data_IF_173484848946
#
_entry.id   IF_173484848946
#
_cell.length_a   1.000
_cell.length_b   1.000
_cell.length_c   1.000
_cell.angle_alpha   90.00
_cell.angle_beta   90.00
_cell.angle_gamma   90.00
#
_symmetry.space_group_name_H-M   'P 1'
#
loop_
_entity.id
_entity.type
_entity.pdbx_description
1 polymer ?
2 polymer ?
3 non-polymer ?
4 water ?
#
# COMPACT_ATOMS: atom_id res chain seq x y z
N UNK A 2 17.16 17.56 -5.49
CA UNK A 2 16.74 18.93 -5.79
C UNK A 2 15.86 18.97 -7.01
N UNK A 3 14.66 18.47 -6.88
CA UNK A 3 13.75 18.46 -7.98
C UNK A 3 12.44 19.08 -7.60
N UNK A 4 11.83 19.77 -8.53
CA UNK A 4 10.56 20.36 -8.29
C UNK A 4 9.46 19.33 -8.01
N UNK A 5 8.38 19.77 -7.40
CA UNK A 5 7.27 18.87 -7.14
C UNK A 5 6.67 18.36 -8.44
N UNK A 6 6.55 19.18 -9.47
CA UNK A 6 5.96 18.70 -10.72
C UNK A 6 6.77 17.57 -11.27
N UNK A 7 8.07 17.70 -11.17
CA UNK A 7 8.96 16.68 -11.64
C UNK A 7 8.89 15.39 -10.81
N UNK A 8 8.79 15.52 -9.51
CA UNK A 8 8.67 14.35 -8.65
C UNK A 8 7.40 13.57 -8.92
N UNK A 9 6.31 14.25 -9.23
CA UNK A 9 5.04 13.59 -9.50
C UNK A 9 5.16 12.68 -10.71
N UNK A 10 5.76 13.20 -11.76
CA UNK A 10 5.99 12.46 -12.98
C UNK A 10 6.88 11.26 -12.74
N UNK A 11 7.89 11.43 -11.92
CA UNK A 11 8.79 10.37 -11.54
C UNK A 11 8.01 9.27 -10.82
N UNK A 12 7.09 9.66 -9.95
CA UNK A 12 6.28 8.73 -9.23
C UNK A 12 5.38 7.99 -10.20
N UNK A 13 4.83 8.70 -11.14
CA UNK A 13 3.96 8.12 -12.13
C UNK A 13 4.74 7.04 -12.89
N UNK A 14 5.93 7.35 -13.31
CA UNK A 14 6.76 6.40 -14.02
C UNK A 14 7.17 5.21 -13.15
N UNK A 15 7.24 5.39 -11.84
CA UNK A 15 7.60 4.33 -10.92
C UNK A 15 6.48 3.34 -10.57
N UNK A 16 5.26 3.67 -10.94
CA UNK A 16 4.12 2.84 -10.67
C UNK A 16 4.35 1.42 -11.13
N UNK A 17 4.11 0.47 -10.27
CA UNK A 17 4.28 -0.92 -10.60
C UNK A 17 3.27 -1.37 -11.64
N UNK A 18 3.61 -2.36 -12.43
CA UNK A 18 2.66 -2.85 -13.41
C UNK A 18 1.63 -3.69 -12.71
N UNK A 19 0.53 -3.89 -13.38
CA UNK A 19 -0.53 -4.69 -12.85
C UNK A 19 -0.22 -6.15 -12.68
N UNK A 20 -0.56 -6.72 -11.53
CA UNK A 20 -0.35 -8.13 -11.31
C UNK A 20 -1.63 -8.86 -11.72
N UNK A 21 -1.51 -9.79 -12.65
CA UNK A 21 -2.66 -10.54 -13.13
C UNK A 21 -2.79 -11.94 -12.53
N UNK A 22 -3.83 -12.14 -11.77
CA UNK A 22 -4.09 -13.42 -11.17
C UNK A 22 -5.58 -13.62 -11.39
N UNK A 23 -6.03 -14.85 -11.36
CA UNK A 23 -7.43 -15.10 -11.55
C UNK A 23 -8.04 -15.99 -10.49
N UNK A 24 -9.34 -15.96 -10.38
CA UNK A 24 -10.02 -16.80 -9.42
C UNK A 24 -9.71 -18.23 -9.78
N UNK A 25 -9.66 -19.12 -8.81
CA UNK A 25 -9.42 -20.51 -9.16
C UNK A 25 -10.68 -21.09 -9.80
N UNK A 26 -10.48 -22.10 -10.61
CA UNK A 26 -11.58 -22.75 -11.31
C UNK A 26 -12.65 -23.13 -10.31
N UNK A 27 -12.24 -23.92 -9.33
CA UNK A 27 -13.15 -24.34 -8.31
C UNK A 27 -13.53 -23.15 -7.45
N UNK A 28 -14.72 -23.22 -6.87
CA UNK A 28 -15.18 -22.13 -6.01
C UNK A 28 -14.18 -21.94 -4.88
N UNK A 29 -14.26 -20.81 -4.18
CA UNK A 29 -13.34 -20.50 -3.09
C UNK A 29 -13.66 -21.17 -1.78
N UNK A 30 -12.62 -21.48 -1.06
CA UNK A 30 -12.71 -22.00 0.28
C UNK A 30 -11.79 -21.09 1.06
N UNK A 31 -11.80 -21.20 2.36
CA UNK A 31 -10.92 -20.42 3.21
C UNK A 31 -9.51 -20.56 2.70
N UNK A 32 -9.08 -21.79 2.52
CA UNK A 32 -7.75 -22.09 2.08
C UNK A 32 -7.35 -21.64 0.70
N UNK A 33 -8.25 -21.66 -0.25
CA UNK A 33 -7.90 -21.27 -1.59
C UNK A 33 -7.96 -19.77 -1.81
N UNK A 34 -8.79 -19.09 -1.04
CA UNK A 34 -8.87 -17.66 -1.16
C UNK A 34 -7.61 -17.09 -0.57
N UNK A 35 -7.22 -17.60 0.58
CA UNK A 35 -6.03 -17.16 1.24
C UNK A 35 -4.86 -17.45 0.35
N UNK A 36 -4.87 -18.59 -0.30
CA UNK A 36 -3.76 -18.93 -1.17
C UNK A 36 -3.62 -17.93 -2.29
N UNK A 37 -4.72 -17.58 -2.92
CA UNK A 37 -4.73 -16.62 -3.99
C UNK A 37 -4.17 -15.29 -3.52
N UNK A 38 -4.57 -14.86 -2.35
CA UNK A 38 -4.11 -13.62 -1.77
C UNK A 38 -2.60 -13.66 -1.55
N UNK A 39 -2.06 -14.75 -1.04
CA UNK A 39 -0.64 -14.80 -0.81
C UNK A 39 0.17 -14.86 -2.08
N UNK A 40 -0.41 -15.43 -3.11
CA UNK A 40 0.27 -15.52 -4.36
C UNK A 40 0.28 -14.16 -5.03
N UNK A 41 -0.83 -13.47 -4.93
CA UNK A 41 -0.95 -12.15 -5.48
C UNK A 41 0.03 -11.25 -4.74
N UNK A 42 0.03 -11.30 -3.42
CA UNK A 42 0.89 -10.47 -2.61
C UNK A 42 2.37 -10.66 -2.82
N UNK A 43 2.82 -11.89 -2.94
CA UNK A 43 4.21 -12.12 -3.16
C UNK A 43 4.67 -11.45 -4.43
N UNK A 44 3.87 -11.50 -5.49
CA UNK A 44 4.24 -10.82 -6.71
C UNK A 44 4.24 -9.29 -6.53
N UNK A 45 3.24 -8.78 -5.83
CA UNK A 45 3.13 -7.36 -5.57
C UNK A 45 4.26 -6.86 -4.69
N UNK A 46 4.71 -7.67 -3.74
CA UNK A 46 5.80 -7.29 -2.88
C UNK A 46 7.07 -7.11 -3.69
N UNK A 47 7.30 -7.95 -4.68
CA UNK A 47 8.47 -7.84 -5.53
C UNK A 47 8.42 -6.51 -6.27
N UNK A 48 7.26 -6.18 -6.79
CA UNK A 48 7.05 -4.94 -7.49
C UNK A 48 7.20 -3.74 -6.58
N UNK A 49 6.80 -3.89 -5.33
CA UNK A 49 6.86 -2.81 -4.35
C UNK A 49 8.29 -2.40 -4.08
N UNK A 50 9.16 -3.36 -3.99
CA UNK A 50 10.55 -3.11 -3.77
C UNK A 50 11.14 -2.35 -4.94
N UNK A 51 10.80 -2.73 -6.16
CA UNK A 51 11.26 -2.03 -7.33
C UNK A 51 10.77 -0.58 -7.38
N UNK A 52 9.52 -0.37 -7.02
CA UNK A 52 8.89 0.92 -6.97
C UNK A 52 9.63 1.81 -6.00
N UNK A 53 9.77 1.32 -4.80
CA UNK A 53 10.45 2.02 -3.76
C UNK A 53 11.83 2.54 -4.20
N UNK A 54 12.59 1.71 -4.85
CA UNK A 54 13.90 2.05 -5.34
C UNK A 54 13.89 3.12 -6.43
N UNK A 55 12.75 3.38 -7.04
CA UNK A 55 12.61 4.40 -8.06
C UNK A 55 12.22 5.75 -7.48
N UNK A 56 11.98 5.78 -6.19
CA UNK A 56 11.64 7.00 -5.52
C UNK A 56 12.93 7.76 -5.30
N UNK A 57 13.08 8.92 -5.94
CA UNK A 57 14.31 9.70 -5.83
C UNK A 57 14.82 9.85 -4.41
N UNK A 58 16.04 9.41 -4.19
CA UNK A 58 16.65 9.45 -2.88
C UNK A 58 16.54 8.24 -1.98
N UNK A 59 15.59 7.36 -2.24
CA UNK A 59 15.39 6.19 -1.42
C UNK A 59 16.59 5.30 -1.33
N UNK A 60 17.23 5.04 -2.45
CA UNK A 60 18.38 4.18 -2.44
C UNK A 60 19.58 4.78 -1.74
N UNK A 61 19.55 6.07 -1.45
CA UNK A 61 20.64 6.73 -0.75
C UNK A 61 20.52 6.62 0.76
N UNK A 62 19.40 6.11 1.24
CA UNK A 62 19.21 5.91 2.66
C UNK A 62 20.03 4.70 3.01
N UNK A 63 20.22 4.48 4.30
CA UNK A 63 20.95 3.34 4.73
C UNK A 63 20.15 2.11 4.34
N UNK A 64 20.82 1.02 4.05
CA UNK A 64 20.15 -0.20 3.69
C UNK A 64 19.25 -0.65 4.83
N UNK A 65 19.69 -0.40 6.04
CA UNK A 65 18.95 -0.72 7.23
C UNK A 65 17.60 0.06 7.25
N UNK A 66 17.62 1.32 6.88
CA UNK A 66 16.43 2.14 6.83
C UNK A 66 15.50 1.68 5.71
N UNK A 67 16.06 1.39 4.55
CA UNK A 67 15.30 0.90 3.42
C UNK A 67 14.49 -0.36 3.76
N UNK A 68 15.13 -1.30 4.45
CA UNK A 68 14.51 -2.53 4.90
C UNK A 68 13.41 -2.28 5.93
N UNK A 69 13.70 -1.47 6.93
CA UNK A 69 12.76 -1.18 7.98
C UNK A 69 11.53 -0.47 7.47
N UNK A 70 11.71 0.46 6.55
CA UNK A 70 10.60 1.18 6.01
C UNK A 70 9.65 0.26 5.27
N UNK A 71 10.17 -0.59 4.41
CA UNK A 71 9.35 -1.53 3.65
C UNK A 71 8.70 -2.59 4.53
N UNK A 72 9.43 -3.05 5.54
CA UNK A 72 8.90 -4.03 6.45
C UNK A 72 7.77 -3.46 7.28
N UNK A 73 7.80 -2.19 7.59
CA UNK A 73 6.74 -1.65 8.39
C UNK A 73 5.50 -1.19 7.66
N UNK A 74 5.62 -0.79 6.42
CA UNK A 74 4.51 -0.29 5.67
C UNK A 74 3.91 -1.15 4.58
N UNK A 75 4.52 -2.28 4.28
CA UNK A 75 4.05 -3.08 3.16
C UNK A 75 2.58 -3.39 3.05
N UNK A 76 1.96 -3.85 4.12
CA UNK A 76 0.55 -4.16 4.09
C UNK A 76 -0.27 -2.92 3.84
N UNK A 77 0.13 -1.82 4.46
CA UNK A 77 -0.54 -0.56 4.28
C UNK A 77 -0.48 -0.09 2.81
N UNK A 78 0.65 -0.29 2.17
CA UNK A 78 0.82 0.09 0.78
C UNK A 78 -0.01 -0.83 -0.13
N UNK A 79 -0.02 -2.11 0.17
CA UNK A 79 -0.81 -3.06 -0.57
C UNK A 79 -2.27 -2.63 -0.51
N UNK A 80 -2.75 -2.29 0.67
CA UNK A 80 -4.10 -1.86 0.90
C UNK A 80 -4.44 -0.55 0.23
N UNK A 81 -3.51 0.39 0.24
CA UNK A 81 -3.74 1.66 -0.42
C UNK A 81 -3.96 1.42 -1.91
N UNK A 82 -3.20 0.50 -2.49
CA UNK A 82 -3.31 0.13 -3.86
C UNK A 82 -4.66 -0.53 -4.18
N UNK A 83 -5.07 -1.43 -3.32
CA UNK A 83 -6.33 -2.12 -3.42
C UNK A 83 -7.46 -1.10 -3.34
N UNK A 84 -7.33 -0.10 -2.51
CA UNK A 84 -8.33 0.93 -2.39
C UNK A 84 -8.44 1.73 -3.69
N UNK A 85 -7.32 2.12 -4.27
CA UNK A 85 -7.32 2.85 -5.50
C UNK A 85 -8.00 2.06 -6.63
N UNK A 86 -7.61 0.81 -6.77
CA UNK A 86 -8.16 -0.09 -7.76
C UNK A 86 -9.65 -0.32 -7.61
N UNK A 87 -10.15 -0.27 -6.39
CA UNK A 87 -11.52 -0.51 -6.08
C UNK A 87 -12.38 0.71 -5.98
N UNK A 88 -11.78 1.87 -6.07
CA UNK A 88 -12.45 3.14 -5.90
C UNK A 88 -13.74 3.40 -6.69
N UNK A 89 -13.82 2.95 -7.91
CA UNK A 89 -15.02 3.16 -8.70
C UNK A 89 -15.91 1.93 -8.76
N UNK A 90 -15.73 1.01 -7.84
CA UNK A 90 -16.51 -0.19 -7.84
C UNK A 90 -17.03 -0.51 -6.48
N UNK A 91 -18.03 0.22 -6.07
CA UNK A 91 -18.62 0.05 -4.76
C UNK A 91 -18.99 -1.38 -4.49
N UNK A 92 -18.81 -1.81 -3.26
CA UNK A 92 -19.12 -3.16 -2.88
C UNK A 92 -18.16 -4.21 -3.35
N UNK A 93 -17.15 -3.82 -4.10
CA UNK A 93 -16.18 -4.77 -4.61
C UNK A 93 -14.74 -4.44 -4.22
N UNK A 94 -13.93 -5.48 -4.13
CA UNK A 94 -12.53 -5.36 -3.82
C UNK A 94 -11.75 -5.91 -5.00
N UNK A 95 -11.15 -5.01 -5.75
CA UNK A 95 -10.38 -5.37 -6.92
C UNK A 95 -8.94 -5.66 -6.60
N UNK A 96 -8.71 -6.86 -6.12
CA UNK A 96 -7.40 -7.29 -5.77
C UNK A 96 -6.56 -7.35 -7.02
N UNK A 97 -7.18 -7.72 -8.12
CA UNK A 97 -6.52 -7.79 -9.38
C UNK A 97 -7.58 -7.68 -10.43
N UNK A 98 -7.22 -7.19 -11.60
CA UNK A 98 -8.17 -7.02 -12.67
C UNK A 98 -9.08 -8.22 -12.87
N UNK A 99 -8.55 -9.41 -12.75
CA UNK A 99 -9.33 -10.61 -12.94
C UNK A 99 -9.58 -11.36 -11.66
N UNK A 100 -9.43 -10.67 -10.55
CA UNK A 100 -9.67 -11.24 -9.25
C UNK A 100 -10.42 -10.18 -8.49
N UNK A 101 -11.71 -10.14 -8.69
CA UNK A 101 -12.55 -9.16 -8.06
C UNK A 101 -13.45 -9.78 -7.04
N UNK A 102 -13.20 -9.54 -5.78
CA UNK A 102 -14.01 -10.12 -4.75
C UNK A 102 -15.17 -9.25 -4.32
N UNK A 103 -16.33 -9.86 -4.22
CA UNK A 103 -17.51 -9.19 -3.76
C UNK A 103 -17.41 -9.19 -2.26
N UNK A 104 -17.95 -8.16 -1.62
CA UNK A 104 -17.94 -8.05 -0.19
C UNK A 104 -18.32 -9.34 0.52
N UNK A 105 -19.45 -9.91 0.15
CA UNK A 105 -19.94 -11.12 0.76
C UNK A 105 -18.98 -12.28 0.70
N UNK A 106 -18.08 -12.28 -0.26
CA UNK A 106 -17.13 -13.35 -0.38
C UNK A 106 -16.18 -13.41 0.80
N UNK A 107 -16.23 -12.40 1.66
CA UNK A 107 -15.38 -12.40 2.82
C UNK A 107 -15.78 -13.48 3.80
N UNK A 108 -17.00 -13.95 3.65
CA UNK A 108 -17.54 -14.98 4.50
C UNK A 108 -16.79 -16.28 4.35
N UNK A 109 -16.07 -16.42 3.25
CA UNK A 109 -15.29 -17.62 3.00
C UNK A 109 -14.15 -17.79 3.97
N UNK A 110 -13.65 -16.71 4.55
CA UNK A 110 -12.58 -16.84 5.52
C UNK A 110 -12.89 -16.17 6.85
N UNK A 111 -12.77 -17.00 7.85
CA UNK A 111 -13.03 -16.64 9.19
C UNK A 111 -12.33 -15.38 9.57
N UNK A 112 -13.11 -14.39 9.93
CA UNK A 112 -12.61 -13.11 10.38
C UNK A 112 -12.12 -12.09 9.37
N UNK A 113 -12.19 -12.39 8.09
CA UNK A 113 -11.75 -11.46 7.09
C UNK A 113 -12.83 -10.46 6.72
N UNK A 114 -14.08 -10.83 6.91
CA UNK A 114 -15.18 -9.95 6.55
C UNK A 114 -15.18 -8.58 7.18
N UNK A 115 -14.87 -8.49 8.45
CA UNK A 115 -14.86 -7.22 9.12
C UNK A 115 -13.74 -6.37 8.60
N UNK A 116 -12.66 -7.00 8.18
CA UNK A 116 -11.56 -6.26 7.63
C UNK A 116 -11.93 -5.77 6.23
N UNK A 117 -12.60 -6.60 5.45
CA UNK A 117 -13.06 -6.23 4.14
C UNK A 117 -13.95 -5.01 4.28
N UNK A 118 -14.81 -5.02 5.29
CA UNK A 118 -15.72 -3.92 5.52
C UNK A 118 -14.95 -2.65 5.85
N UNK A 119 -13.89 -2.77 6.61
CA UNK A 119 -13.06 -1.64 6.92
C UNK A 119 -12.50 -1.12 5.61
N UNK A 120 -12.01 -2.02 4.80
CA UNK A 120 -11.44 -1.64 3.52
C UNK A 120 -12.41 -0.91 2.62
N UNK A 121 -13.64 -1.41 2.56
CA UNK A 121 -14.67 -0.82 1.74
C UNK A 121 -15.11 0.50 2.26
N UNK A 122 -15.10 0.66 3.57
CA UNK A 122 -15.47 1.91 4.17
C UNK A 122 -14.48 3.01 3.84
N UNK A 123 -13.20 2.74 3.98
CA UNK A 123 -12.18 3.72 3.67
C UNK A 123 -12.18 4.02 2.17
N UNK A 124 -12.36 3.00 1.35
CA UNK A 124 -12.44 3.17 -0.08
C UNK A 124 -13.59 4.13 -0.40
N UNK A 125 -14.73 3.93 0.24
CA UNK A 125 -15.89 4.78 0.01
C UNK A 125 -15.57 6.22 0.31
N UNK A 126 -14.87 6.45 1.39
CA UNK A 126 -14.44 7.77 1.78
C UNK A 126 -13.52 8.41 0.72
N UNK A 127 -12.58 7.67 0.18
CA UNK A 127 -11.70 8.19 -0.83
C UNK A 127 -12.53 8.56 -2.07
N UNK A 128 -13.52 7.75 -2.38
CA UNK A 128 -14.41 7.98 -3.53
C UNK A 128 -15.22 9.23 -3.34
N UNK A 129 -15.73 9.44 -2.14
CA UNK A 129 -16.50 10.61 -1.89
C UNK A 129 -15.64 11.85 -1.96
N UNK A 130 -14.36 11.74 -1.64
CA UNK A 130 -13.44 12.86 -1.74
C UNK A 130 -12.91 13.05 -3.17
N UNK A 131 -13.21 12.11 -4.05
CA UNK A 131 -12.75 12.13 -5.42
C UNK A 131 -11.22 12.17 -5.56
N UNK A 132 -10.58 11.27 -4.86
CA UNK A 132 -9.16 11.14 -4.88
C UNK A 132 -8.67 11.04 -6.31
N UNK A 133 -7.73 11.88 -6.67
CA UNK A 133 -7.16 11.88 -7.99
C UNK A 133 -5.94 10.98 -8.03
N UNK A 134 -5.62 10.48 -9.21
CA UNK A 134 -4.49 9.61 -9.41
C UNK A 134 -3.16 10.15 -8.90
N UNK A 135 -2.85 11.39 -9.21
CA UNK A 135 -1.63 12.00 -8.78
C UNK A 135 -1.56 12.18 -7.26
N UNK A 136 -2.70 12.38 -6.64
CA UNK A 136 -2.82 12.50 -5.21
C UNK A 136 -2.50 11.15 -4.60
N UNK A 137 -3.04 10.09 -5.18
CA UNK A 137 -2.81 8.73 -4.77
C UNK A 137 -1.33 8.39 -4.81
N UNK A 138 -0.65 8.77 -5.87
CA UNK A 138 0.76 8.51 -6.03
C UNK A 138 1.56 9.10 -4.87
N UNK A 139 1.26 10.33 -4.52
CA UNK A 139 1.92 11.04 -3.43
C UNK A 139 1.62 10.43 -2.08
N UNK A 140 0.37 10.12 -1.84
CA UNK A 140 -0.03 9.52 -0.58
C UNK A 140 0.62 8.15 -0.39
N UNK A 141 0.64 7.36 -1.42
CA UNK A 141 1.23 6.06 -1.35
C UNK A 141 2.71 6.17 -0.94
N UNK A 142 3.43 7.10 -1.55
CA UNK A 142 4.81 7.32 -1.22
C UNK A 142 4.94 7.86 0.20
N UNK A 143 4.00 8.68 0.60
CA UNK A 143 3.96 9.20 1.94
C UNK A 143 3.84 8.10 2.99
N UNK A 144 3.03 7.11 2.73
CA UNK A 144 2.86 5.97 3.61
C UNK A 144 4.20 5.27 3.84
N UNK A 145 4.96 5.02 2.78
CA UNK A 145 6.25 4.40 2.92
C UNK A 145 7.19 5.27 3.73
N UNK A 146 7.36 6.50 3.31
CA UNK A 146 8.28 7.41 3.93
C UNK A 146 8.02 7.89 5.33
N UNK A 147 6.77 7.98 5.73
CA UNK A 147 6.40 8.41 7.06
C UNK A 147 6.35 7.22 7.98
N UNK A 148 6.77 6.07 7.53
CA UNK A 148 6.69 4.96 8.43
C UNK A 148 7.96 4.76 9.26
N UNK A 160 22.67 9.55 11.56
CA UNK A 160 21.78 10.69 11.46
C UNK A 160 21.69 11.12 10.02
N UNK A 161 22.62 10.68 9.21
CA UNK A 161 22.63 11.00 7.82
C UNK A 161 21.38 10.45 7.14
N UNK A 162 21.08 9.20 7.42
CA UNK A 162 19.93 8.57 6.83
C UNK A 162 18.61 9.17 7.33
N UNK A 163 18.57 9.57 8.59
CA UNK A 163 17.42 10.18 9.18
C UNK A 163 17.15 11.51 8.53
N UNK A 164 18.21 12.24 8.31
CA UNK A 164 18.18 13.52 7.68
C UNK A 164 17.64 13.37 6.28
N UNK A 165 18.19 12.43 5.53
CA UNK A 165 17.77 12.17 4.17
C UNK A 165 16.30 11.76 4.14
N UNK A 166 15.87 10.93 5.06
CA UNK A 166 14.50 10.48 5.08
C UNK A 166 13.54 11.62 5.29
N UNK A 167 13.86 12.49 6.23
CA UNK A 167 13.03 13.65 6.52
C UNK A 167 12.92 14.55 5.31
N UNK A 168 14.00 14.67 4.58
CA UNK A 168 13.99 15.45 3.39
C UNK A 168 13.12 14.79 2.31
N UNK A 169 13.17 13.48 2.18
CA UNK A 169 12.37 12.77 1.21
C UNK A 169 10.89 12.85 1.53
N UNK A 170 10.53 12.70 2.80
CA UNK A 170 9.16 12.81 3.22
C UNK A 170 8.65 14.20 2.93
N UNK A 171 9.46 15.21 3.17
CA UNK A 171 9.09 16.57 2.88
C UNK A 171 8.86 16.79 1.39
N UNK A 172 9.71 16.23 0.56
CA UNK A 172 9.60 16.35 -0.88
C UNK A 172 8.28 15.80 -1.41
N UNK A 173 7.92 14.61 -0.98
CA UNK A 173 6.67 13.99 -1.38
C UNK A 173 5.46 14.75 -0.84
N UNK A 174 5.58 15.31 0.36
CA UNK A 174 4.53 16.09 0.99
C UNK A 174 4.31 17.31 0.15
N UNK A 175 5.37 18.00 -0.19
CA UNK A 175 5.34 19.17 -1.03
C UNK A 175 4.70 18.87 -2.40
N UNK A 176 4.95 17.69 -2.93
CA UNK A 176 4.35 17.24 -4.18
C UNK A 176 2.82 17.14 -4.08
N UNK A 177 2.34 16.57 -3.00
CA UNK A 177 0.93 16.46 -2.76
C UNK A 177 0.31 17.85 -2.65
N UNK A 178 0.96 18.74 -1.94
CA UNK A 178 0.50 20.10 -1.79
C UNK A 178 0.38 20.74 -3.17
N UNK A 179 1.39 20.54 -3.99
CA UNK A 179 1.45 21.05 -5.34
C UNK A 179 0.30 20.47 -6.16
N UNK A 180 0.07 19.18 -6.07
CA UNK A 180 -0.99 18.53 -6.80
C UNK A 180 -2.32 19.18 -6.45
N UNK A 181 -2.59 19.34 -5.16
CA UNK A 181 -3.82 19.94 -4.70
C UNK A 181 -4.00 21.38 -5.19
N UNK A 182 -2.93 22.15 -5.17
CA UNK A 182 -2.97 23.53 -5.60
C UNK A 182 -3.29 23.71 -7.07
N UNK A 183 -3.04 22.72 -7.86
CA UNK A 183 -3.35 22.88 -9.24
C UNK A 183 -4.82 22.73 -9.51
N UNK A 184 -5.58 22.30 -8.53
CA UNK A 184 -7.01 22.17 -8.68
C UNK A 184 -7.68 23.52 -8.72
N UNK A 185 -6.99 24.53 -8.26
CA UNK A 185 -7.52 25.87 -8.28
C UNK A 185 -8.44 26.31 -7.18
N UNK A 186 -8.90 25.42 -6.33
CA UNK A 186 -9.79 25.77 -5.24
C UNK A 186 -9.12 26.73 -4.26
N UNK A 187 -9.89 27.31 -3.36
CA UNK A 187 -9.33 28.26 -2.41
C UNK A 187 -8.27 27.68 -1.52
N UNK A 188 -7.46 28.53 -0.95
CA UNK A 188 -6.43 28.13 -0.06
C UNK A 188 -6.97 27.30 1.06
N UNK A 189 -8.10 27.70 1.58
CA UNK A 189 -8.78 27.07 2.69
C UNK A 189 -9.30 25.67 2.36
N UNK A 190 -9.82 25.52 1.17
CA UNK A 190 -10.33 24.26 0.72
C UNK A 190 -9.16 23.37 0.39
N UNK A 191 -8.06 23.95 -0.01
CA UNK A 191 -6.86 23.20 -0.33
C UNK A 191 -6.37 22.56 0.96
N UNK A 192 -6.36 23.33 2.04
CA UNK A 192 -5.99 22.87 3.36
C UNK A 192 -6.95 21.81 3.84
N UNK A 193 -8.25 22.05 3.70
CA UNK A 193 -9.23 21.09 4.12
C UNK A 193 -9.06 19.77 3.38
N UNK A 194 -8.82 19.82 2.08
CA UNK A 194 -8.62 18.61 1.28
C UNK A 194 -7.42 17.82 1.76
N UNK A 195 -6.32 18.51 1.96
CA UNK A 195 -5.13 17.90 2.44
C UNK A 195 -5.35 17.17 3.77
N UNK A 196 -6.01 17.82 4.71
CA UNK A 196 -6.29 17.24 6.00
C UNK A 196 -7.16 16.03 5.87
N UNK A 197 -8.18 16.14 5.05
CA UNK A 197 -9.13 15.08 4.79
C UNK A 197 -8.41 13.82 4.30
N UNK A 198 -7.52 13.97 3.33
CA UNK A 198 -6.74 12.88 2.84
C UNK A 198 -5.85 12.23 3.89
N UNK A 199 -5.05 13.01 4.59
CA UNK A 199 -4.14 12.51 5.61
C UNK A 199 -4.84 11.81 6.76
N UNK A 200 -5.98 12.34 7.15
CA UNK A 200 -6.80 11.80 8.19
C UNK A 200 -7.24 10.40 7.83
N UNK A 201 -7.54 10.17 6.56
CA UNK A 201 -7.95 8.87 6.07
C UNK A 201 -6.84 7.86 6.20
N UNK A 202 -5.61 8.32 6.08
CA UNK A 202 -4.46 7.48 6.19
C UNK A 202 -4.41 6.68 7.46
N UNK A 203 -4.91 7.22 8.54
CA UNK A 203 -4.91 6.49 9.79
C UNK A 203 -5.90 5.35 9.73
N UNK A 204 -6.91 5.48 8.88
CA UNK A 204 -7.87 4.43 8.71
C UNK A 204 -7.23 3.29 7.93
N UNK A 205 -6.36 3.63 6.99
CA UNK A 205 -5.65 2.65 6.23
C UNK A 205 -4.66 1.92 7.12
N UNK A 206 -3.98 2.63 7.98
CA UNK A 206 -3.02 2.05 8.88
C UNK A 206 -3.72 1.06 9.80
N UNK A 207 -4.88 1.45 10.26
CA UNK A 207 -5.68 0.63 11.12
C UNK A 207 -6.07 -0.67 10.46
N UNK A 208 -6.47 -0.60 9.21
CA UNK A 208 -6.85 -1.74 8.45
C UNK A 208 -5.66 -2.66 8.26
N UNK A 209 -4.50 -2.10 7.98
CA UNK A 209 -3.33 -2.91 7.80
C UNK A 209 -2.90 -3.59 9.09
N UNK A 210 -3.11 -2.96 10.23
CA UNK A 210 -2.78 -3.56 11.50
C UNK A 210 -3.66 -4.78 11.74
N UNK A 211 -4.94 -4.68 11.45
CA UNK A 211 -5.86 -5.77 11.59
C UNK A 211 -5.59 -6.86 10.54
N UNK A 212 -5.14 -6.47 9.37
CA UNK A 212 -4.82 -7.40 8.33
C UNK A 212 -3.62 -8.24 8.67
N UNK A 213 -2.60 -7.62 9.24
CA UNK A 213 -1.39 -8.30 9.64
C UNK A 213 -1.65 -9.29 10.76
N UNK A 214 -2.43 -8.88 11.73
CA UNK A 214 -2.83 -9.71 12.85
C UNK A 214 -3.57 -10.92 12.29
N UNK A 215 -4.57 -10.69 11.46
CA UNK A 215 -5.34 -11.74 10.86
C UNK A 215 -4.49 -12.71 10.07
N UNK A 216 -3.60 -12.19 9.24
CA UNK A 216 -2.74 -13.02 8.45
C UNK A 216 -1.81 -13.88 9.30
N UNK A 217 -1.29 -13.34 10.38
CA UNK A 217 -0.42 -14.07 11.26
C UNK A 217 -1.21 -15.22 11.86
N UNK A 218 -2.47 -14.99 12.13
CA UNK A 218 -3.34 -15.99 12.66
C UNK A 218 -3.58 -17.10 11.66
N UNK A 219 -3.88 -16.74 10.43
CA UNK A 219 -4.12 -17.69 9.38
C UNK A 219 -2.91 -18.59 9.20
N UNK A 220 -1.74 -18.03 9.37
CA UNK A 220 -0.53 -18.80 9.23
C UNK A 220 -0.32 -19.77 10.37
N UNK A 221 -0.51 -19.32 11.57
CA UNK A 221 -0.27 -20.21 12.67
C UNK A 221 -1.38 -21.22 12.82
N UNK A 222 -2.58 -20.89 12.39
CA UNK A 222 -3.63 -21.87 12.40
C UNK A 222 -3.49 -22.76 11.18
N UNK A 223 -2.31 -22.69 10.59
CA UNK A 223 -1.96 -23.46 9.41
C UNK A 223 -2.99 -23.49 8.31
N UNK A 224 -3.73 -22.42 8.16
CA UNK A 224 -4.71 -22.33 7.11
C UNK A 224 -4.01 -22.06 5.81
N UNK A 225 -2.90 -21.36 5.89
CA UNK A 225 -2.19 -21.02 4.69
C UNK A 225 -0.73 -21.04 4.95
N UNK A 226 0.02 -21.52 3.97
CA UNK A 226 1.46 -21.58 4.10
C UNK A 226 2.01 -20.26 3.65
N UNK A 227 3.00 -19.76 4.37
CA UNK A 227 3.63 -18.49 4.06
C UNK A 227 5.11 -18.67 3.86
N UNK A 228 5.56 -18.35 2.67
CA UNK A 228 6.94 -18.53 2.32
C UNK A 228 7.68 -17.34 1.76
N UNK A 229 8.96 -17.59 1.54
CA UNK A 229 9.90 -16.69 0.92
C UNK A 229 9.86 -15.19 1.32
N UNK A 230 9.71 -14.34 0.32
CA UNK A 230 9.66 -12.91 0.53
C UNK A 230 8.55 -12.47 1.47
N UNK A 231 7.38 -13.03 1.29
CA UNK A 231 6.25 -12.72 2.10
C UNK A 231 6.51 -13.04 3.55
N UNK A 232 7.08 -14.19 3.80
CA UNK A 232 7.39 -14.61 5.13
C UNK A 232 8.41 -13.70 5.79
N UNK A 233 9.45 -13.33 5.06
CA UNK A 233 10.49 -12.45 5.56
C UNK A 233 9.88 -11.12 5.97
N UNK A 234 9.06 -10.56 5.11
CA UNK A 234 8.42 -9.30 5.37
C UNK A 234 7.40 -9.35 6.48
N UNK A 235 6.67 -10.44 6.57
CA UNK A 235 5.70 -10.63 7.61
C UNK A 235 6.38 -10.77 8.98
N UNK A 236 7.45 -11.55 9.03
CA UNK A 236 8.22 -11.73 10.27
C UNK A 236 8.87 -10.42 10.68
N UNK A 237 9.31 -9.65 9.71
CA UNK A 237 9.93 -8.38 9.96
C UNK A 237 11.02 -8.41 11.03
N UNK A 238 11.94 -9.36 10.91
CA UNK A 238 13.04 -9.55 11.83
C UNK A 238 13.97 -8.35 11.93
N UNK A 239 14.35 -7.76 10.81
CA UNK A 239 15.21 -6.60 10.81
C UNK A 239 14.54 -5.43 11.51
N UNK A 240 13.25 -5.26 11.28
CA UNK A 240 12.48 -4.19 11.88
C UNK A 240 12.39 -4.36 13.39
N UNK A 241 12.11 -5.56 13.84
CA UNK A 241 11.99 -5.83 15.26
C UNK A 241 13.34 -5.78 16.02
N UNK A 242 14.41 -6.04 15.29
CA UNK A 242 15.76 -5.99 15.82
C UNK A 242 16.10 -7.13 16.76
N UNK B 4 16.52 -11.92 1.03
CA UNK B 4 15.88 -11.68 -0.26
C UNK B 4 15.31 -10.27 -0.39
N UNK B 5 14.61 -9.76 0.60
CA UNK B 5 14.21 -8.36 0.55
C UNK B 5 15.56 -7.62 0.53
N UNK B 6 16.51 -8.18 1.26
CA UNK B 6 17.87 -7.67 1.33
C UNK B 6 18.56 -7.78 -0.03
N UNK B 7 18.50 -8.93 -0.66
CA UNK B 7 19.09 -9.13 -1.96
C UNK B 7 18.49 -8.14 -2.93
N UNK B 8 17.18 -8.06 -2.95
CA UNK B 8 16.46 -7.17 -3.84
C UNK B 8 16.79 -5.70 -3.68
N UNK B 9 17.08 -5.26 -2.48
CA UNK B 9 17.41 -3.87 -2.28
C UNK B 9 18.85 -3.61 -2.63
N UNK B 10 19.73 -4.51 -2.25
CA UNK B 10 21.14 -4.37 -2.55
C UNK B 10 21.32 -4.50 -4.04
N UNK B 11 20.59 -5.44 -4.64
CA UNK B 11 20.57 -5.76 -6.07
C UNK B 11 21.69 -5.26 -6.94
#
# INVERSE_FOLDING_TARGET
>A
MALSPEQLVLTLLEAEPPHVLISRPSAPFTEASMMMSLTKLADKELVHMISWAKKIPGFVELSLFDQVRLLESCWMEVLMMGLMWRSIDHPGKLIFAPDLVLDRDEGKCVEGILEIFDMLLATTSRFRELKLQHKEYLCVKAMILLNSSMYPLVTATQDADSSRKLAHLLNAVTDALVWVIAKSGISSQQQSMRLANLLMLLSHVRHASNKGMEHLLNMKCKNVVPVYDLLLEMLNAHVLRGDKSSITG
>B
AIESLIDLLADN
#
